data_IF_747671768243
#
_entry.id   IF_747671768243
#
_cell.length_a   1.000
_cell.length_b   1.000
_cell.length_c   1.000
_cell.angle_alpha   90.00
_cell.angle_beta   90.00
_cell.angle_gamma   90.00
#
_symmetry.space_group_name_H-M   'P 1'
#
loop_
_entity.id
_entity.type
_entity.pdbx_description
1 polymer ?
#
# COMPACT_ATOMS: atom_id res chain seq x y z
N UNK A 1 16.12 9.63 -6.41
CA UNK A 1 14.75 8.86 -6.45
C UNK A 1 15.18 7.53 -6.55
N UNK A 2 14.51 6.93 -5.69
CA UNK A 2 14.94 4.93 -5.60
C UNK A 2 13.50 4.82 -5.75
N UNK A 3 13.14 3.38 -6.28
CA UNK A 3 12.09 3.13 -6.61
C UNK A 3 12.14 1.35 -6.02
N UNK A 4 11.62 0.87 -5.40
CA UNK A 4 11.74 -0.90 -4.96
C UNK A 4 10.27 -1.50 -5.01
N UNK A 5 10.79 -2.78 -4.82
CA UNK A 5 9.47 -3.31 -5.18
C UNK A 5 9.68 -4.55 -3.78
N UNK A 6 9.43 -4.87 -2.56
CA UNK A 6 9.61 -5.32 -1.48
C UNK A 6 9.17 -6.75 -1.41
N UNK A 7 7.68 -6.73 -2.03
CA UNK A 7 6.80 -7.83 -2.33
C UNK A 7 7.10 -8.79 -3.45
N UNK A 8 7.87 -8.17 -4.35
CA UNK A 8 8.23 -9.00 -6.20
C UNK A 8 8.16 -10.48 -6.13
N UNK A 9 9.06 -11.10 -4.32
CA UNK A 9 9.20 -12.59 -4.28
C UNK A 9 8.59 -13.20 -2.96
N UNK A 10 7.71 -12.18 -2.26
CA UNK A 10 7.20 -12.58 -0.87
C UNK A 10 5.34 -12.73 -0.96
N UNK A 11 5.06 -13.97 -0.45
CA UNK A 11 3.30 -14.28 -0.28
C UNK A 11 3.09 -13.61 1.30
N UNK A 12 2.71 -12.77 1.31
CA UNK A 12 1.75 -12.01 2.16
C UNK A 12 0.60 -13.24 2.41
N UNK A 13 0.10 -13.82 3.12
CA UNK A 13 -1.39 -14.56 3.66
C UNK A 13 -2.50 -14.03 4.46
N UNK A 14 -1.87 -12.81 4.86
CA UNK A 14 -2.94 -12.17 5.54
C UNK A 14 -2.65 -10.18 5.32
N UNK A 15 -3.85 -10.03 5.37
CA UNK A 15 -4.19 -8.55 4.98
C UNK A 15 -3.48 -7.71 5.89
N UNK A 16 -3.54 -7.68 7.18
CA UNK A 16 -2.76 -7.13 8.31
C UNK A 16 -1.34 -7.12 7.65
N UNK A 17 -0.45 -8.37 7.82
CA UNK A 17 0.66 -8.48 7.46
C UNK A 17 1.28 -7.57 6.30
N UNK A 18 0.15 -7.40 5.60
CA UNK A 18 0.58 -6.44 4.12
C UNK A 18 0.48 -5.04 4.90
N UNK A 19 -0.53 -4.41 5.68
CA UNK A 19 -0.50 -3.44 6.18
C UNK A 19 0.87 -2.87 7.01
N UNK A 20 1.23 -4.12 7.98
CA UNK A 20 1.96 -3.74 8.89
C UNK A 20 3.80 -3.80 8.24
N UNK A 21 3.74 -4.06 6.99
CA UNK A 21 4.59 -4.52 6.29
C UNK A 21 5.24 -2.83 5.81
N UNK A 22 4.08 -2.12 5.29
CA UNK A 22 4.14 -0.81 4.98
C UNK A 22 3.85 0.32 5.80
N UNK A 23 3.31 -0.27 7.38
CA UNK A 23 3.94 0.92 8.22
C UNK A 23 5.51 1.04 8.46
N UNK A 24 5.82 -0.53 8.18
CA UNK A 24 7.43 -0.68 8.77
C UNK A 24 7.78 -0.10 7.73
N UNK A 25 7.88 0.03 6.69
CA UNK A 25 8.78 0.57 5.13
C UNK A 25 8.51 2.29 5.84
N UNK A 26 7.89 2.66 5.90
CA UNK A 26 7.53 4.41 6.18
C UNK A 26 7.76 5.03 7.82
N UNK A 27 8.26 3.72 8.44
CA UNK A 27 8.70 4.12 10.08
C UNK A 27 10.20 3.61 9.87
N UNK A 28 11.08 3.03 9.22
CA UNK A 28 12.36 2.64 9.46
C UNK A 28 12.91 4.17 9.83
N UNK A 29 14.10 4.12 10.75
CA UNK A 29 15.11 5.26 11.16
C UNK A 29 16.15 5.68 9.75
N UNK A 30 15.30 6.09 9.12
CA UNK A 30 15.94 6.95 7.60
C UNK A 30 16.42 7.79 7.77
N UNK A 31 17.58 8.47 7.47
CA UNK A 31 18.07 9.46 7.61
C UNK A 31 16.99 10.47 7.73
N UNK A 32 17.55 11.90 8.30
CA UNK A 32 16.45 12.35 8.74
C UNK A 32 15.41 13.33 7.26
N UNK A 33 16.46 12.90 6.28
CA UNK A 33 16.42 14.16 4.78
C UNK A 33 15.75 13.17 3.73
N UNK A 34 15.45 12.01 4.39
CA UNK A 34 15.36 10.61 3.23
C UNK A 34 13.40 10.49 3.55
N UNK A 35 12.60 11.57 2.43
CA UNK A 35 11.19 11.22 2.38
C UNK A 35 10.95 9.63 1.50
N UNK A 36 9.95 9.45 2.27
CA UNK A 36 9.14 7.72 1.65
C UNK A 36 7.76 8.01 1.49
N UNK A 37 7.56 7.30 0.21
CA UNK A 37 6.18 7.13 0.22
C UNK A 37 5.62 5.26 -0.19
N UNK A 38 4.94 4.78 -0.05
CA UNK A 38 4.49 3.40 -0.79
C UNK A 38 3.19 3.74 -1.64
N UNK A 39 3.29 2.67 -2.94
CA UNK A 39 2.65 2.52 -3.90
C UNK A 39 1.90 1.76 -3.98
N UNK A 40 0.35 1.60 -3.74
CA UNK A 40 0.14 0.49 -3.35
C UNK A 40 -0.61 0.02 -4.01
N UNK A 41 -0.35 -1.39 -5.15
CA UNK A 41 -1.65 -1.93 -6.10
C UNK A 41 -2.72 -1.79 -5.61
N UNK A 42 -3.55 -1.80 -6.52
CA UNK A 42 -5.50 -2.46 -6.07
C UNK A 42 -5.30 -3.41 -7.55
N UNK A 43 -5.62 -4.49 -7.76
CA UNK A 43 -5.61 -5.15 -8.66
C UNK A 43 -7.18 -5.39 -9.07
N UNK A 44 -7.73 -6.34 -9.70
CA UNK A 44 -8.90 -6.47 -10.63
C UNK A 44 -10.16 -6.53 -9.37
N UNK A 45 -11.26 -5.63 -9.71
CA UNK A 45 -11.77 -5.22 -10.73
C UNK A 45 -11.40 -3.66 -10.96
N UNK A 46 -10.35 -2.94 -9.65
CA UNK A 46 -10.12 -1.71 -9.82
C UNK A 46 -8.74 -0.70 -10.79
N UNK A 47 -7.77 -2.14 -10.22
CA UNK A 47 -7.06 -2.01 -11.67
C UNK A 47 -6.36 -0.01 -11.20
N UNK A 48 -5.67 -0.13 -9.91
CA UNK A 48 -5.43 0.95 -9.33
C UNK A 48 -4.57 0.99 -8.73
N UNK A 49 -3.59 2.30 -8.57
CA UNK A 49 -2.70 2.71 -7.34
C UNK A 49 -3.57 3.56 -6.17
N UNK A 50 -3.45 3.21 -4.95
CA UNK A 50 -2.94 4.23 -4.07
C UNK A 50 -1.89 4.80 -3.39
N UNK A 51 -1.39 6.40 -3.08
CA UNK A 51 -0.22 6.36 -2.51
C UNK A 51 -0.51 6.40 -1.03
N UNK A 52 0.73 5.87 -0.09
CA UNK A 52 0.64 6.10 1.66
C UNK A 52 1.78 6.62 1.34
N UNK A 53 1.26 7.25 2.59
CA UNK A 53 2.94 8.65 3.26
C UNK A 53 2.73 8.66 4.86
N UNK A 54 3.41 9.02 5.23
CA UNK A 54 3.73 8.98 6.71
C UNK A 54 3.59 10.70 7.08
N UNK A 55 2.54 10.75 8.26
CA UNK A 55 2.32 12.43 7.74
C UNK A 55 2.43 12.76 9.48
N UNK A 56 2.27 11.69 10.02
CA UNK A 56 2.83 11.93 11.64
C UNK A 56 3.45 10.47 12.37
N UNK A 57 4.05 10.21 13.79
CA UNK A 57 4.51 9.06 14.44
C UNK A 57 3.28 8.07 14.36
N UNK A 58 2.39 8.54 14.60
CA UNK A 58 1.25 7.57 14.41
C UNK A 58 -0.19 7.92 13.49
N UNK A 59 0.04 8.53 12.01
CA UNK A 59 -0.57 8.50 11.23
C UNK A 59 -0.15 8.73 9.62
N UNK A 60 -0.89 8.05 8.52
CA UNK A 60 -0.26 7.92 7.35
C UNK A 60 -1.79 8.56 6.33
N UNK A 61 -1.16 8.95 5.42
CA UNK A 61 -2.33 9.41 4.80
C UNK A 61 -2.20 8.62 3.29
N UNK A 62 -3.47 8.29 3.02
CA UNK A 62 -3.52 7.57 1.79
C UNK A 62 -4.18 8.72 0.74
N UNK A 63 -3.61 8.87 -0.51
CA UNK A 63 -3.83 9.59 -1.30
C UNK A 63 -4.15 8.55 -2.64
N UNK A 64 -5.36 8.92 -2.69
CA UNK A 64 -6.33 7.95 -3.42
C UNK A 64 -5.98 8.44 -5.37
N UNK A 65 -5.76 8.18 -6.03
CA UNK A 65 -5.62 8.62 -7.56
C UNK A 65 -6.30 8.74 -8.63
N UNK A 66 -7.37 8.58 -7.98
CA UNK A 66 -8.75 8.65 -9.33
C UNK A 66 -10.26 7.94 -8.56
N UNK A 67 -10.86 9.06 -8.43
CA UNK A 67 -12.42 8.94 -7.98
C UNK A 67 -12.64 8.55 -6.92
N UNK A 68 -11.96 7.54 -6.70
CA UNK A 68 -12.01 6.62 -5.17
C UNK A 68 -12.83 7.07 -4.05
N UNK A 69 -13.89 6.96 -3.44
CA UNK A 69 -14.42 7.33 -2.24
C UNK A 69 -13.00 7.16 -0.69
N UNK A 70 -12.63 8.07 0.07
CA UNK A 70 -11.69 7.12 0.56
C UNK A 70 -12.00 6.17 1.12
N UNK A 71 -11.18 4.67 1.09
CA UNK A 71 -11.53 3.49 1.48
C UNK A 71 -11.00 3.27 2.88
N UNK A 72 -12.20 2.67 3.84
CA UNK A 72 -11.48 1.80 5.22
C UNK A 72 -10.59 0.77 4.31
N UNK A 73 -9.54 0.93 5.84
CA UNK A 73 -8.90 -0.10 5.53
C UNK A 73 -9.51 -1.75 5.68
N UNK A 74 -10.35 -2.13 6.11
CA UNK A 74 -11.64 -3.20 6.33
C UNK A 74 -11.85 -3.51 5.08
N UNK A 75 -11.76 -2.85 3.88
CA UNK A 75 -12.32 -2.87 2.54
C UNK A 75 -11.49 -3.53 2.04
N UNK A 76 -10.11 -3.70 2.39
CA UNK A 76 -8.91 -4.62 1.84
C UNK A 76 -8.92 -5.96 1.20
N UNK A 77 -8.63 -6.81 0.50
CA UNK A 77 -7.96 -8.15 0.61
C UNK A 77 -7.04 -8.34 -0.04
N UNK A 78 -6.57 -9.57 0.14
CA UNK A 78 -5.04 -10.34 -0.26
C UNK A 78 -6.10 -11.20 -1.22
N UNK A 79 -7.32 -11.70 -0.94
CA UNK A 79 -7.73 -12.69 -1.74
C UNK A 79 -8.55 -12.34 -3.43
N UNK A 80 -8.74 -12.77 -4.31
CA UNK A 80 -9.11 -12.45 -5.58
C UNK A 80 -10.92 -12.96 -5.22
N UNK A 81 -11.19 -14.24 -4.54
CA UNK A 81 -11.88 -14.17 -4.85
C UNK A 81 -12.73 -14.02 -3.82
N UNK A 82 -12.25 -13.51 -3.25
CA UNK A 82 -13.29 -12.45 -1.67
C UNK A 82 -13.69 -11.19 -2.31
N UNK A 83 -12.73 -10.62 -3.14
CA UNK A 83 -12.57 -9.07 -4.41
C UNK A 83 -14.08 -9.16 -5.06
N UNK A 84 -14.25 -10.60 -5.65
CA UNK A 84 -15.17 -10.63 -6.62
C UNK A 84 -16.64 -11.16 -5.69
N UNK A 85 -16.36 -11.59 -4.76
CA UNK A 85 -17.57 -12.03 -4.50
C UNK A 85 -18.12 -11.40 -3.18
N UNK A 86 -17.65 -10.36 -2.50
CA UNK A 86 -17.95 -9.46 -1.27
C UNK A 86 -18.88 -8.13 -1.70
N UNK A 87 -18.29 -7.62 -3.09
CA UNK A 87 -18.94 -6.65 -3.95
C UNK A 87 -18.71 -5.13 -3.40
N UNK A 88 -17.17 -5.24 -1.98
CA UNK A 88 -17.22 -4.15 -1.55
C UNK A 88 -15.88 -4.16 -1.12
N UNK A 89 -15.09 -5.13 -1.77
CA UNK A 89 -13.64 -5.53 -1.22
C UNK A 89 -12.52 -5.44 -2.58
N UNK A 90 -11.67 -4.11 -2.06
CA UNK A 90 -11.13 -3.86 -2.76
C UNK A 90 -9.09 -4.96 -2.97
N UNK A 91 -8.99 -5.65 -3.88
CA UNK A 91 -7.70 -6.60 -3.96
C UNK A 91 -6.83 -5.98 -3.92
N UNK A 92 -5.77 -6.06 -2.89
CA UNK A 92 -4.30 -5.43 -2.71
C UNK A 92 -3.31 -6.25 -3.77
N UNK A 93 -2.50 -5.69 -4.62
CA UNK A 93 -1.47 -6.29 -5.75
C UNK A 93 -0.17 -6.28 -4.72
N UNK A 94 0.46 -6.94 -4.74
CA UNK A 94 1.52 -7.03 -4.14
C UNK A 94 2.55 -6.62 -5.15
N UNK A 95 2.51 -7.42 -6.34
CA UNK A 95 3.05 -7.35 -7.03
C UNK A 95 3.29 -5.91 -7.52
N UNK A 96 2.22 -5.17 -7.57
CA UNK A 96 1.80 -3.35 -8.35
C UNK A 96 2.03 -3.04 -6.80
N UNK A 97 3.08 -3.35 -6.29
CA UNK A 97 3.26 -2.06 -5.11
C UNK A 97 4.87 -2.22 -4.58
N UNK A 98 4.99 -0.90 -4.25
CA UNK A 98 6.31 -0.48 -4.52
C UNK A 98 6.24 0.67 -3.34
N UNK A 99 7.89 0.94 -2.64
CA UNK A 99 8.37 1.84 -2.08
C UNK A 99 9.07 2.77 -2.83
N UNK A 100 8.92 4.02 -2.49
CA UNK A 100 9.67 5.21 -3.36
C UNK A 100 10.26 5.97 -2.36
N UNK A 101 11.08 6.25 -2.62
CA UNK A 101 12.16 7.00 -1.86
C UNK A 101 12.84 7.98 -2.26
N UNK A 102 13.27 9.57 -1.56
CA UNK A 102 13.74 10.54 -2.00
C UNK A 102 14.56 10.62 -1.11
N UNK A 103 15.90 10.58 -1.43
CA UNK A 103 17.39 10.88 -0.24
C UNK A 103 17.44 12.67 -0.68
N UNK A 104 17.56 13.47 0.31
CA UNK A 104 17.65 14.41 0.32
C UNK A 104 19.12 14.76 0.22
#
# INVERSE_FOLDING_TARGET
IAVTRPFARRKIERVQDFWDEIGAWLDTDAPAQTKRLACIGIGYPDNHWTLVAKTSTKSVTFFDSWELKRLALRQFTLSQDVAKTNGGMHKLDTRQTFLIERIG
#
